data_IF_041698967258
#
_entry.id   IF_041698967258
#
_cell.length_a   1.000
_cell.length_b   1.000
_cell.length_c   1.000
_cell.angle_alpha   90.00
_cell.angle_beta   90.00
_cell.angle_gamma   90.00
#
_symmetry.space_group_name_H-M   'P 1'
#
loop_
_entity.id
_entity.type
_entity.pdbx_description
1 polymer ?
#
# COMPACT_ATOMS: atom_id res chain seq x y z
N UNK A 1 -7.84 -19.48 7.77
CA UNK A 1 -6.78 -18.55 8.77
C UNK A 1 -8.54 -18.61 9.56
N UNK A 2 -8.32 -18.59 10.32
CA UNK A 2 -10.01 -18.30 11.83
C UNK A 2 -10.52 -16.93 12.09
N UNK A 3 -11.30 -16.37 11.49
CA UNK A 3 -12.11 -14.61 11.34
C UNK A 3 -11.88 -14.28 13.03
N UNK A 4 -12.29 -15.52 13.54
CA UNK A 4 -13.14 -15.42 14.37
C UNK A 4 -11.85 -15.52 15.95
N UNK A 5 -10.82 -15.97 15.74
CA UNK A 5 -9.61 -15.60 16.51
C UNK A 5 -8.79 -14.79 16.17
N UNK A 6 -8.69 -13.77 14.99
CA UNK A 6 -8.04 -13.00 14.73
C UNK A 6 -8.61 -12.02 15.88
N UNK A 7 -9.95 -11.51 15.30
CA UNK A 7 -10.66 -10.44 16.04
C UNK A 7 -10.52 -10.63 17.59
N UNK A 8 -10.41 -12.01 18.24
CA UNK A 8 -10.36 -11.53 19.66
C UNK A 8 -8.78 -11.82 20.06
N UNK A 9 -8.27 -12.02 19.24
CA UNK A 9 -6.64 -12.15 19.92
C UNK A 9 -6.43 -10.20 20.02
N UNK A 10 -7.23 -9.19 19.15
CA UNK A 10 -6.75 -7.96 19.43
C UNK A 10 -7.14 -7.41 21.04
N UNK A 11 -8.32 -8.07 21.33
CA UNK A 11 -8.48 -7.74 22.46
C UNK A 11 -7.84 -8.93 23.74
N UNK A 12 -7.36 -9.53 23.68
CA UNK A 12 -6.61 -10.73 24.28
C UNK A 12 -5.00 -9.81 24.98
N UNK A 13 -4.69 -8.55 24.38
CA UNK A 13 -3.31 -7.90 24.29
C UNK A 13 -3.60 -6.85 25.78
N UNK A 14 -2.89 -7.34 26.56
CA UNK A 14 -3.09 -5.94 28.34
C UNK A 14 -2.79 -4.60 27.91
N UNK A 15 -2.49 -4.39 26.75
CA UNK A 15 -2.47 -2.83 26.15
C UNK A 15 -3.21 -2.25 24.78
N UNK A 16 -4.06 -3.25 24.65
CA UNK A 16 -4.59 -3.00 23.04
C UNK A 16 -5.20 -2.09 22.98
N UNK A 17 -5.92 -1.37 24.18
CA UNK A 17 -6.51 -0.16 23.83
C UNK A 17 -5.26 1.21 23.64
N UNK A 18 -4.33 1.10 24.37
CA UNK A 18 -3.32 2.19 24.16
C UNK A 18 -2.70 2.08 22.66
N UNK A 19 -2.57 1.08 21.94
CA UNK A 19 -1.90 0.41 20.76
C UNK A 19 -3.05 0.89 19.79
N UNK A 20 -4.34 1.21 19.96
CA UNK A 20 -5.04 1.15 18.86
C UNK A 20 -5.55 2.87 18.95
N UNK A 21 -5.56 2.95 19.98
CA UNK A 21 -5.81 4.63 19.69
C UNK A 21 -4.28 5.49 19.37
N UNK A 22 -3.07 4.73 20.03
CA UNK A 22 -1.96 5.33 19.25
C UNK A 22 -1.99 5.30 17.32
N UNK A 23 -2.72 4.21 16.92
CA UNK A 23 -2.49 3.69 15.59
C UNK A 23 -3.28 4.98 14.78
N UNK A 24 -4.73 4.96 15.92
CA UNK A 24 -5.97 5.62 15.23
C UNK A 24 -5.44 7.43 14.84
N UNK A 25 -4.57 7.90 16.11
CA UNK A 25 -4.12 9.02 16.16
C UNK A 25 -3.09 9.28 15.01
N UNK A 26 -2.71 8.52 14.26
CA UNK A 26 -1.52 8.20 13.43
C UNK A 26 -1.78 8.35 12.10
N UNK A 27 -3.06 7.33 12.14
CA UNK A 27 -4.08 7.74 11.18
C UNK A 27 -4.92 9.05 10.71
N UNK A 28 -5.24 9.55 11.62
CA UNK A 28 -5.70 11.19 11.38
C UNK A 28 -4.75 11.60 11.23
N UNK A 29 -3.56 11.65 11.69
CA UNK A 29 -2.05 12.50 11.47
C UNK A 29 -1.29 12.18 9.87
N UNK A 30 -1.88 11.48 9.37
CA UNK A 30 -1.10 10.34 8.34
C UNK A 30 -1.03 12.13 7.49
N UNK A 31 -2.50 12.41 6.83
CA UNK A 31 -2.48 13.81 6.05
C UNK A 31 -1.19 14.50 6.46
N UNK A 32 -0.11 14.64 7.55
CA UNK A 32 1.17 15.20 7.64
C UNK A 32 2.14 14.58 6.83
N UNK A 33 1.87 13.30 6.34
CA UNK A 33 2.88 12.51 5.06
C UNK A 33 3.42 11.63 6.30
N UNK A 34 4.15 12.29 7.60
CA UNK A 34 5.54 11.85 8.61
C UNK A 34 4.85 10.54 8.96
N UNK A 35 3.50 10.76 9.37
CA UNK A 35 2.71 9.11 10.26
C UNK A 35 2.93 8.21 9.40
N UNK A 36 3.10 8.08 8.60
CA UNK A 36 2.43 6.68 7.37
C UNK A 36 3.47 6.14 7.39
N UNK A 37 4.99 6.33 7.61
CA UNK A 37 5.96 5.85 7.73
C UNK A 37 6.32 5.17 8.95
N UNK A 38 5.73 5.90 10.22
CA UNK A 38 5.61 5.16 11.05
C UNK A 38 4.81 3.81 11.53
N UNK A 39 3.68 4.25 10.68
CA UNK A 39 2.50 3.06 10.32
C UNK A 39 2.79 1.94 9.13
N UNK A 40 3.83 1.86 8.39
CA UNK A 40 4.54 1.30 7.67
C UNK A 40 5.58 0.27 8.13
N UNK A 41 6.64 0.92 9.23
CA UNK A 41 7.34 -0.23 10.16
C UNK A 41 6.69 -0.35 11.09
N UNK A 42 5.64 -0.40 11.36
CA UNK A 42 4.81 -0.58 12.75
C UNK A 42 3.98 -1.91 11.83
N UNK A 43 3.36 -2.02 11.06
CA UNK A 43 3.25 -3.41 9.99
C UNK A 43 4.10 -4.41 9.61
N UNK A 44 5.50 -3.85 9.35
CA UNK A 44 6.69 -4.99 9.21
C UNK A 44 6.72 -5.88 10.91
N UNK A 45 7.01 -4.86 11.71
CA UNK A 45 7.35 -5.05 13.12
C UNK A 45 5.99 -6.19 13.67
N UNK A 46 4.60 -5.89 13.17
CA UNK A 46 3.74 -7.28 13.38
C UNK A 46 4.16 -7.92 12.38
N UNK A 47 4.19 -8.09 11.21
CA UNK A 47 4.35 -9.40 10.28
C UNK A 47 5.94 -10.09 11.18
N UNK A 48 6.77 -9.52 11.42
CA UNK A 48 7.90 -10.75 12.19
C UNK A 48 7.56 -11.02 13.54
N UNK A 49 6.99 -10.21 14.10
CA UNK A 49 5.90 -10.83 14.89
C UNK A 49 5.12 -12.31 15.03
N UNK A 50 4.33 -11.78 13.35
CA UNK A 50 3.11 -12.91 13.72
C UNK A 50 4.15 -14.13 12.73
N UNK A 51 5.13 -13.99 12.23
CA UNK A 51 6.31 -14.92 11.64
C UNK A 51 6.95 -15.60 12.59
N UNK A 52 7.17 -15.06 13.92
CA UNK A 52 7.83 -15.25 14.86
C UNK A 52 6.82 -16.14 16.00
N UNK A 53 5.85 -16.56 15.44
CA UNK A 53 4.77 -17.02 16.30
C UNK A 53 4.52 -16.65 17.83
N UNK A 54 4.79 -15.47 17.93
CA UNK A 54 5.01 -14.65 19.14
C UNK A 54 3.15 -14.48 19.64
N UNK A 55 3.21 -14.77 21.03
CA UNK A 55 2.07 -14.84 22.01
C UNK A 55 0.97 -13.53 21.66
N UNK A 56 2.20 -12.29 21.53
CA UNK A 56 1.41 -11.08 21.51
C UNK A 56 2.13 -10.27 20.19
N UNK A 57 1.09 -10.31 19.16
CA UNK A 57 1.66 -10.13 17.67
C UNK A 57 2.08 -8.61 17.75
N UNK A 58 1.06 -7.60 18.60
CA UNK A 58 1.33 -6.27 18.30
C UNK A 58 2.43 -5.29 18.79
N UNK A 59 3.33 -5.03 18.35
CA UNK A 59 4.46 -4.32 19.02
C UNK A 59 3.91 -2.91 19.84
N UNK A 60 4.78 -3.14 20.51
CA UNK A 60 4.69 -1.37 21.46
C UNK A 60 5.63 -0.08 20.96
N UNK A 61 4.77 0.73 21.29
CA UNK A 61 5.17 1.91 20.82
C UNK A 61 6.72 2.95 21.39
N UNK A 62 7.36 1.96 21.94
CA UNK A 62 8.75 2.14 22.19
C UNK A 62 9.95 2.58 21.24
N UNK A 63 10.04 2.11 19.89
CA UNK A 63 11.49 1.92 19.25
C UNK A 63 10.72 3.02 17.83
N UNK A 64 10.14 4.05 17.86
CA UNK A 64 10.19 4.87 16.74
C UNK A 64 11.11 4.83 15.88
N UNK A 65 12.47 5.56 16.02
CA UNK A 65 13.41 5.42 15.10
C UNK A 65 13.62 4.02 14.21
N UNK A 66 13.48 3.04 14.86
CA UNK A 66 13.40 1.41 14.05
C UNK A 66 12.53 1.87 12.99
N UNK A 67 11.24 1.61 13.62
CA UNK A 67 10.16 2.01 12.91
C UNK A 67 9.86 2.85 12.07
N UNK A 68 10.89 3.93 11.94
CA UNK A 68 10.98 4.87 10.69
C UNK A 68 11.90 5.03 9.37
N UNK A 69 12.88 3.67 10.19
CA UNK A 69 13.84 3.28 9.04
C UNK A 69 12.80 2.14 8.58
N UNK A 70 12.29 1.25 8.86
CA UNK A 70 11.61 0.74 8.15
C UNK A 70 10.48 0.61 7.20
N UNK A 71 10.02 1.93 7.58
CA UNK A 71 8.95 2.44 7.13
C UNK A 71 9.19 3.40 5.39
N UNK A 72 10.54 4.15 5.73
CA UNK A 72 11.31 5.22 4.87
C UNK A 72 11.68 4.34 3.39
N UNK A 73 12.30 2.78 4.22
CA UNK A 73 12.71 2.14 3.47
C UNK A 73 11.90 0.60 2.26
N UNK A 74 10.66 0.80 3.19
CA UNK A 74 9.30 0.20 2.26
C UNK A 74 8.89 1.37 1.57
N UNK A 75 9.08 2.50 1.92
CA UNK A 75 8.70 3.76 0.87
C UNK A 75 9.33 3.66 -0.39
N UNK A 76 10.78 3.65 -0.06
CA UNK A 76 11.54 3.94 -1.41
C UNK A 76 11.17 2.44 -2.05
N UNK A 77 11.23 1.44 -1.55
CA UNK A 77 11.09 -0.35 -2.68
C UNK A 77 9.52 0.50 -3.72
N UNK A 78 8.32 0.81 -2.71
CA UNK A 78 7.50 1.17 -3.19
C UNK A 78 7.45 2.47 -4.11
N UNK A 79 8.64 3.45 -4.12
CA UNK A 79 8.62 4.03 -5.06
C UNK A 79 9.65 3.70 -6.71
N UNK A 80 10.24 2.75 -5.74
CA UNK A 80 11.27 2.10 -7.33
C UNK A 80 9.95 1.13 -8.31
N UNK A 81 9.19 0.41 -7.21
CA UNK A 81 7.99 -0.16 -7.55
C UNK A 81 7.29 0.72 -8.33
N UNK A 82 6.38 1.75 -8.10
CA UNK A 82 6.03 2.76 -8.97
C UNK A 82 6.54 3.50 -9.99
N UNK A 83 7.42 3.91 -9.75
CA UNK A 83 8.37 4.40 -11.06
C UNK A 83 7.75 4.29 -12.65
N UNK A 84 7.53 3.27 -13.08
CA UNK A 84 6.56 2.98 -14.54
C UNK A 84 5.45 3.83 -14.22
N UNK A 85 4.77 3.82 -13.35
CA UNK A 85 3.59 4.59 -13.12
C UNK A 85 3.23 5.90 -13.18
N UNK A 86 4.60 6.60 -12.19
CA UNK A 86 4.74 7.67 -12.19
C UNK A 86 5.40 8.29 -13.81
N UNK A 87 6.25 7.96 -14.61
CA UNK A 87 6.66 7.84 -16.04
C UNK A 87 5.29 7.87 -16.88
N UNK A 88 4.18 6.95 -16.64
CA UNK A 88 3.30 6.52 -17.70
C UNK A 88 2.09 8.12 -17.53
N UNK A 89 2.39 8.22 -16.41
CA UNK A 89 1.29 9.68 -15.84
C UNK A 89 1.80 11.05 -16.45
N UNK A 90 3.15 10.67 -15.71
CA UNK A 90 3.94 11.91 -16.41
C UNK A 90 3.47 12.54 -17.91
N UNK A 91 3.91 11.22 -18.75
CA UNK A 91 3.81 11.21 -20.19
C UNK A 91 2.49 11.82 -20.42
N UNK A 92 1.35 11.26 -19.57
CA UNK A 92 0.06 11.72 -19.70
C UNK A 92 -0.52 12.89 -19.47
N UNK A 93 0.07 13.33 -18.71
CA UNK A 93 -0.28 14.72 -18.32
C UNK A 93 0.27 15.87 -19.09
N UNK A 94 1.62 15.38 -20.28
CA UNK A 94 1.68 16.51 -21.05
C UNK A 94 0.29 16.78 -21.82
N UNK A 95 -0.60 15.68 -22.44
CA UNK A 95 -1.18 15.36 -23.77
C UNK A 95 -2.29 15.76 -22.98
N UNK A 96 -2.89 15.58 -21.69
CA UNK A 96 -4.09 16.33 -21.35
C UNK A 96 -4.14 17.76 -20.53
N UNK A 97 -2.74 18.24 -20.31
CA UNK A 97 -2.93 19.25 -19.21
C UNK A 97 -3.40 20.64 -20.24
N UNK A 98 -3.14 20.68 -21.38
CA UNK A 98 -3.29 21.76 -22.36
C UNK A 98 -4.68 21.70 -22.96
N UNK A 99 -5.71 20.28 -23.12
CA UNK A 99 -6.51 20.27 -23.41
C UNK A 99 -7.81 20.50 -22.06
N UNK A 100 -6.99 20.46 -21.15
CA UNK A 100 -8.33 20.52 -19.82
C UNK A 100 -8.07 22.16 -19.45
N UNK A 101 -7.01 23.07 -19.52
CA UNK A 101 -6.60 24.22 -19.70
C UNK A 101 -7.21 25.32 -20.71
N UNK A 102 -7.74 24.57 -21.95
CA UNK A 102 -7.77 25.47 -23.13
C UNK A 102 -9.53 25.73 -23.09
N UNK A 103 -10.06 27.26 -22.64
CA UNK A 103 -11.21 27.71 -23.03
C UNK A 103 -11.87 27.94 -24.45
N UNK A 104 -10.71 27.60 -25.47
CA UNK A 104 -10.84 27.77 -26.84
C UNK A 104 -11.21 26.28 -27.68
N UNK A 105 -12.10 26.43 -28.36
CA UNK A 105 -11.89 25.75 -29.66
C UNK A 105 -10.84 24.51 -29.53
N UNK A 106 -10.95 23.87 -28.91
CA UNK A 106 -10.43 22.38 -28.92
C UNK A 106 -10.69 21.45 -30.43
N UNK A 107 -10.05 21.52 -31.60
CA UNK A 107 -10.54 20.78 -32.62
C UNK A 107 -11.17 19.58 -32.38
N UNK A 108 -12.36 18.72 -32.68
CA UNK A 108 -12.73 17.55 -32.34
C UNK A 108 -11.82 16.52 -32.21
N UNK A 109 -10.73 16.53 -33.14
CA UNK A 109 -9.77 15.79 -32.96
C UNK A 109 -9.01 15.46 -32.05
N UNK A 110 -8.53 16.69 -31.15
CA UNK A 110 -7.39 17.09 -30.00
C UNK A 110 -8.61 16.49 -28.57
N UNK A 111 -9.61 16.99 -28.50
CA UNK A 111 -10.58 16.00 -27.20
C UNK A 111 -10.72 15.11 -27.43
N UNK A 112 -11.04 13.99 -28.68
CA UNK A 112 -10.96 12.62 -28.59
C UNK A 112 -9.72 11.65 -28.45
N UNK A 113 -8.91 12.54 -28.76
CA UNK A 113 -7.31 12.07 -28.47
C UNK A 113 -7.01 12.25 -27.22
N UNK A 114 -7.30 13.40 -26.51
CA UNK A 114 -7.34 13.60 -24.77
C UNK A 114 -7.74 12.79 -24.66
N UNK A 115 -8.77 12.86 -24.09
CA UNK A 115 -10.06 12.08 -23.29
C UNK A 115 -9.82 10.70 -24.04
N UNK A 116 -9.56 9.70 -24.46
CA UNK A 116 -9.06 8.40 -24.78
C UNK A 116 -7.84 7.94 -24.47
N UNK A 117 -6.83 9.14 -24.80
CA UNK A 117 -5.42 8.47 -24.54
C UNK A 117 -5.62 8.69 -22.65
N UNK A 118 -6.37 9.26 -22.24
CA UNK A 118 -6.52 9.04 -20.47
C UNK A 118 -7.05 8.17 -20.01
N UNK A 119 -8.31 7.48 -20.76
CA UNK A 119 -9.38 6.81 -20.36
C UNK A 119 -8.45 5.61 -20.76
N UNK A 120 -7.62 5.05 -21.78
CA UNK A 120 -6.63 4.27 -21.47
C UNK A 120 -5.39 4.00 -20.62
N UNK A 121 -4.55 5.01 -20.16
CA UNK A 121 -3.90 5.39 -19.65
C UNK A 121 -4.67 5.27 -17.67
N UNK A 122 -5.86 5.62 -17.94
CA UNK A 122 -6.63 5.60 -16.24
C UNK A 122 -6.71 3.94 -16.56
N UNK A 123 -7.24 3.19 -16.94
CA UNK A 123 -7.23 1.65 -16.96
C UNK A 123 -6.01 0.92 -16.73
N UNK A 124 -5.07 1.32 -17.37
CA UNK A 124 -3.46 0.58 -16.96
C UNK A 124 -3.07 1.30 -15.87
N UNK A 125 -3.54 2.36 -15.18
CA UNK A 125 -3.38 2.70 -13.93
C UNK A 125 -3.78 1.89 -12.90
N UNK A 126 -5.20 1.76 -13.34
CA UNK A 126 -5.66 0.59 -12.21
C UNK A 126 -5.62 -0.56 -12.08
N UNK A 127 -5.45 -1.44 -13.14
CA UNK A 127 -4.42 -2.44 -12.94
C UNK A 127 -3.33 -2.58 -12.96
N UNK A 128 -2.36 -1.80 -12.84
CA UNK A 128 -1.38 -1.37 -12.31
C UNK A 128 -1.46 -1.42 -10.42
N UNK A 129 -2.36 -0.45 -10.34
CA UNK A 129 -2.71 -0.60 -8.80
C UNK A 129 -2.97 -1.47 -8.08
N UNK A 130 -4.11 -2.88 -9.07
CA UNK A 130 -4.53 -4.08 -8.39
C UNK A 130 -3.04 -4.59 -8.36
N UNK A 131 -2.48 -4.76 -9.37
CA UNK A 131 -1.26 -5.41 -9.12
C UNK A 131 -0.19 -5.32 -8.34
N UNK A 132 -0.20 -3.88 -8.00
CA UNK A 132 0.77 -3.30 -6.84
C UNK A 132 0.20 -3.75 -5.57
N UNK A 133 -1.00 -3.90 -5.53
CA UNK A 133 -2.35 -4.20 -4.17
C UNK A 133 -1.52 -5.88 -3.73
N UNK A 134 -1.21 -6.77 -5.17
CA UNK A 134 -0.97 -8.03 -5.17
C UNK A 134 0.67 -7.66 -4.34
N UNK A 135 1.21 -7.14 -4.68
CA UNK A 135 2.47 -7.72 -4.60
C UNK A 135 2.94 -6.49 -3.15
N UNK A 136 2.94 -5.83 -3.04
CA UNK A 136 2.45 -4.96 -1.83
C UNK A 136 2.90 -5.99 -0.22
N UNK A 137 1.93 -7.01 -0.38
CA UNK A 137 2.13 -7.93 0.85
C UNK A 137 3.10 -8.62 0.77
N UNK A 138 3.57 -8.81 -0.28
CA UNK A 138 4.84 -9.64 -0.46
C UNK A 138 6.02 -8.94 -0.27
N UNK A 139 6.56 -7.47 -1.09
CA UNK A 139 7.58 -6.78 -1.01
C UNK A 139 7.58 -6.65 0.90
N UNK A 140 6.36 -6.73 1.92
CA UNK A 140 6.73 -6.54 3.26
C UNK A 140 7.20 -7.99 3.48
N UNK A 141 6.51 -8.92 3.66
CA UNK A 141 7.02 -9.89 3.74
C UNK A 141 8.04 -10.19 3.45
N UNK A 142 8.68 -10.11 2.43
CA UNK A 142 10.69 -10.15 2.03
C UNK A 142 11.51 -8.79 2.54
N UNK A 143 11.12 -7.67 3.15
CA UNK A 143 11.57 -7.03 3.87
C UNK A 143 11.43 -7.18 5.04
N UNK A 144 10.15 -8.03 5.38
CA UNK A 144 10.36 -8.26 7.17
C UNK A 144 11.51 -9.58 7.81
N UNK A 145 11.98 -10.68 6.06
CA UNK A 145 12.26 -11.61 6.29
C UNK A 145 13.78 -11.01 6.46
N UNK A 146 14.64 -10.46 5.26
CA UNK A 146 15.92 -9.98 4.76
C UNK A 146 16.63 -8.75 5.54
N UNK A 147 15.50 -7.99 6.36
CA UNK A 147 15.61 -6.53 6.96
C UNK A 147 16.31 -5.81 5.85
N UNK A 148 16.40 -5.81 4.47
CA UNK A 148 17.34 -5.04 3.40
C UNK A 148 16.62 -4.83 2.35
N UNK A 149 16.91 -3.36 1.95
CA UNK A 149 16.17 -2.99 0.77
C UNK A 149 16.56 -3.82 -0.34
N UNK A 150 17.79 -3.93 -1.12
CA UNK A 150 18.16 -4.74 -1.53
C UNK A 150 17.45 -6.31 -1.93
N UNK A 151 16.84 -6.47 -0.93
CA UNK A 151 16.06 -8.20 -1.07
C UNK A 151 14.83 -7.81 -1.48
N UNK A 152 14.00 -6.60 -1.41
CA UNK A 152 13.14 -6.13 -1.92
C UNK A 152 12.93 -5.71 -3.35
N UNK A 153 14.02 -5.67 -3.80
CA UNK A 153 14.09 -5.30 -4.90
C UNK A 153 14.61 -6.49 -6.04
N UNK A 154 14.71 -8.01 -5.52
CA UNK A 154 14.82 -9.40 -5.89
C UNK A 154 13.48 -9.74 -6.55
N UNK A 155 13.38 -8.84 -7.83
CA UNK A 155 11.35 -9.13 -8.47
C UNK A 155 10.94 -10.81 -8.35
N UNK A 156 12.45 -11.43 -8.99
CA UNK A 156 12.39 -13.04 -9.29
C UNK A 156 11.94 -13.51 -7.73
N UNK A 157 11.87 -13.29 -6.46
CA UNK A 157 11.73 -13.74 -5.02
C UNK A 157 10.59 -13.43 -5.00
N UNK A 158 10.22 -11.79 -4.71
CA UNK A 158 8.86 -10.90 -4.97
C UNK A 158 7.92 -12.20 -5.81
N UNK A 159 8.22 -12.50 -7.27
CA UNK A 159 6.92 -13.00 -8.03
C UNK A 159 6.91 -14.63 -7.65
N UNK A 160 7.72 -15.08 -6.82
CA UNK A 160 7.97 -16.28 -6.62
C UNK A 160 6.84 -16.52 -5.06
N UNK A 161 7.23 -15.24 -4.25
CA UNK A 161 6.36 -15.53 -2.81
C UNK A 161 4.95 -15.20 -3.66
N UNK A 162 4.70 -14.30 -4.03
CA UNK A 162 3.87 -13.94 -4.96
C UNK A 162 2.59 -15.42 -5.51
N UNK A 163 3.07 -16.08 -6.15
CA UNK A 163 2.28 -17.31 -6.87
C UNK A 163 2.51 -17.89 -6.07
N UNK A 164 3.52 -18.53 -4.94
CA UNK A 164 3.34 -19.43 -3.92
C UNK A 164 2.08 -18.75 -3.17
N UNK A 165 1.57 -17.93 -2.66
CA UNK A 165 0.49 -17.69 -1.73
C UNK A 165 -0.30 -16.88 -2.31
N UNK A 166 -0.81 -16.63 -3.97
CA UNK A 166 -1.61 -16.20 -4.62
C UNK A 166 -3.10 -16.17 -3.66
N UNK A 167 -3.05 -17.46 -3.49
CA UNK A 167 -5.14 -17.91 -2.51
C UNK A 167 -4.94 -17.14 -1.56
N UNK A 168 -3.89 -16.94 -0.44
CA UNK A 168 -3.96 -16.03 0.84
C UNK A 168 -3.57 -14.41 0.43
N UNK A 169 -2.87 -13.93 -0.72
CA UNK A 169 -2.84 -13.12 -1.08
C UNK A 169 -3.84 -12.41 -1.67
N UNK A 170 -4.86 -12.93 -2.76
CA UNK A 170 -5.68 -12.44 -3.17
C UNK A 170 -7.38 -12.43 -1.98
N UNK A 171 -7.00 -13.23 -1.27
CA UNK A 171 -8.09 -13.07 -0.11
C UNK A 171 -7.38 -11.44 0.65
N UNK A 172 -6.51 -11.64 0.98
CA UNK A 172 -6.24 -10.12 1.76
C UNK A 172 -6.44 -9.04 0.57
N UNK A 173 -6.27 -8.87 -0.80
CA UNK A 173 -6.44 -7.86 -1.31
C UNK A 173 -7.87 -7.74 -1.14
N UNK A 174 -9.01 -8.79 -1.72
CA UNK A 174 -10.09 -9.15 -1.63
C UNK A 174 -10.85 -8.31 -0.47
N UNK A 175 -10.45 -8.48 0.88
CA UNK A 175 -10.75 -8.51 2.23
C UNK A 175 -10.42 -6.33 2.09
N UNK A 176 -9.35 -5.95 1.95
CA UNK A 176 -8.77 -4.98 1.70
C UNK A 176 -9.82 -3.83 0.74
N UNK A 177 -9.68 -4.20 -0.35
CA UNK A 177 -10.53 -3.70 -1.77
C UNK A 177 -12.04 -3.73 -0.79
N UNK A 178 -12.88 -4.63 -0.75
CA UNK A 178 -13.93 -4.50 0.32
C UNK A 178 -14.23 -3.47 1.12
N UNK A 179 -13.12 -3.70 2.13
CA UNK A 179 -12.97 -2.37 2.82
C UNK A 179 -13.16 -1.14 2.37
N UNK A 180 -11.84 -1.24 1.29
CA UNK A 180 -11.60 0.67 0.93
C UNK A 180 -13.19 0.88 0.11
N UNK A 181 -14.00 0.17 -0.36
CA UNK A 181 -15.03 0.32 -0.91
C UNK A 181 -16.91 0.51 -0.19
N UNK A 182 -16.29 -0.24 0.79
CA UNK A 182 -17.52 0.26 1.87
C UNK A 182 -17.09 1.23 2.53
N UNK A 183 -15.76 1.88 2.76
CA UNK A 183 -15.40 3.29 3.44
C UNK A 183 -15.96 4.58 2.46
N UNK A 184 -15.61 4.52 1.53
CA UNK A 184 -15.56 5.48 0.60
C UNK A 184 -17.55 5.65 0.36
N UNK A 185 -17.79 4.67 0.25
CA UNK A 185 -19.53 4.54 0.26
C UNK A 185 -20.03 5.04 1.46
N UNK A 186 -19.11 5.11 2.55
CA UNK A 186 -19.99 5.68 3.82
C UNK A 186 -19.33 7.43 3.75
N UNK A 187 -18.61 7.66 2.56
CA UNK A 187 -18.30 9.14 2.66
C UNK A 187 -17.17 9.18 3.22
N UNK A 188 -16.29 8.53 3.85
CA UNK A 188 -14.76 8.76 4.30
C UNK A 188 -13.67 8.27 3.41
#
# INVERSE_FOLDING_TARGET
>A
MDIRKAIVFVFQDPRWLVKIVIGDIMIFLSFLIVPVFFLQGYLIEIIRNVMRSEEHPLPEWNNWGARFKDGLNLTIAGLIYTLPLWLALCCSGVTFLPAAMSEGDLTEATTLLSVSGFSLIACLAFLFLVAYAVIAPAIAIQYAHEDTLAATLRFGEVLAIVREHLGDIVLAVVVITVLGVALSLLGL
#
